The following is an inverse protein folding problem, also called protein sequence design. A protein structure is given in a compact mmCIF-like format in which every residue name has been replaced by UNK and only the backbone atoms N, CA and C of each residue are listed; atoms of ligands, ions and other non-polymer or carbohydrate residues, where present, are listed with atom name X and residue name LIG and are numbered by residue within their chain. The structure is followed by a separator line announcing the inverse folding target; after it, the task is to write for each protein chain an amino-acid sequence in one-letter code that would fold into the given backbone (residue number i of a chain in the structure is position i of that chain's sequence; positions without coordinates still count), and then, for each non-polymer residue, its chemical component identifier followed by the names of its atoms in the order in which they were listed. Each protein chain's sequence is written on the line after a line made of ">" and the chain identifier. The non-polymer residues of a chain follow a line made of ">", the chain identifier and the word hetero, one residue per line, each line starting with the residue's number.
data_IF_298618870589
#
_entry.id   IF_298618870589
#
_cell.length_a   1.000
_cell.length_b   1.000
_cell.length_c   1.000
_cell.angle_alpha   90.00
_cell.angle_beta   90.00
_cell.angle_gamma   90.00
#
_symmetry.space_group_name_H-M   'P 1'
#
loop_
_entity.id
_entity.type
_entity.pdbx_description
1 polymer ?
#
# COMPACT_ATOMS: atom_id res chain seq x y z
N UNK A 1 1.06 -14.67 -5.38
CA UNK A 1 2.44 -13.48 -5.31
C UNK A 1 1.77 -12.97 -3.93
N UNK A 2 2.97 -12.96 -2.84
CA UNK A 2 2.49 -12.86 -1.38
C UNK A 2 3.37 -11.34 -0.73
N UNK A 3 2.86 -10.25 -0.31
CA UNK A 3 3.58 -9.27 -0.05
C UNK A 3 3.55 -8.89 1.16
N UNK A 4 4.49 -9.21 2.23
CA UNK A 4 3.84 -8.93 3.65
C UNK A 4 4.72 -7.50 4.37
N UNK A 5 3.47 -6.78 4.45
CA UNK A 5 4.06 -5.44 5.19
C UNK A 5 4.08 -5.04 6.72
N UNK A 6 4.96 -3.81 7.07
CA UNK A 6 4.79 -3.63 8.38
C UNK A 6 4.86 -2.08 8.65
N UNK A 7 3.65 -1.43 9.68
CA UNK A 7 4.17 0.11 9.66
C UNK A 7 5.90 0.30 9.70
N UNK A 8 6.70 1.43 9.21
CA UNK A 8 7.77 2.08 9.16
C UNK A 8 8.09 3.05 10.03
N UNK A 9 9.23 3.42 10.69
CA UNK A 9 9.58 4.43 11.76
C UNK A 9 10.35 5.42 10.76
N UNK A 10 10.76 5.08 10.01
CA UNK A 10 11.86 6.20 8.89
C UNK A 10 11.81 5.98 7.34
N UNK A 11 12.92 6.90 7.06
CA UNK A 11 13.20 6.46 5.60
C UNK A 11 14.00 6.27 5.46
N UNK A 12 14.73 4.87 4.76
CA UNK A 12 15.93 4.65 4.39
C UNK A 12 16.01 3.88 2.86
N UNK A 13 17.14 4.85 2.35
CA UNK A 13 17.54 3.93 1.17
C UNK A 13 18.98 3.59 0.83
N UNK A 14 18.75 2.08 0.35
CA UNK A 14 19.95 1.74 0.22
C UNK A 14 20.02 0.81 -1.25
N UNK A 15 20.88 0.32 -1.44
CA UNK A 15 21.03 -0.24 -3.19
C UNK A 15 20.32 -1.83 -3.18
N UNK A 16 20.32 -2.00 -4.60
CA UNK A 16 20.16 -3.05 -4.85
C UNK A 16 20.51 -4.49 -5.82
N UNK A 17 19.71 -5.51 -4.96
CA UNK A 17 20.64 -7.06 -5.59
C UNK A 17 20.08 -7.95 -4.38
N UNK A 18 19.11 -9.61 -5.26
CA UNK A 18 19.41 -9.97 -6.32
C UNK A 18 17.93 -10.79 -6.89
N UNK A 19 17.67 -11.80 -7.46
CA UNK A 19 16.37 -12.12 -8.16
C UNK A 19 16.42 -13.70 -7.16
N UNK A 20 14.81 -14.19 -8.25
CA UNK A 20 13.71 -14.61 -7.64
C UNK A 20 12.70 -16.31 -8.36
N UNK A 21 13.29 -16.90 -9.01
CA UNK A 21 13.15 -18.32 -9.16
C UNK A 21 14.42 -19.09 -9.89
N UNK A 22 14.51 -20.33 -9.07
CA UNK A 22 14.63 -21.64 -10.14
C UNK A 22 14.83 -22.64 -9.19
N UNK A 23 14.19 -23.93 -8.98
CA UNK A 23 14.29 -24.84 -8.14
C UNK A 23 15.94 -25.73 -7.78
N UNK A 24 16.33 -25.73 -8.50
CA UNK A 24 18.03 -26.10 -8.69
C UNK A 24 18.75 -25.65 -9.66
N UNK A 25 19.93 -24.77 -9.24
CA UNK A 25 20.76 -23.99 -10.26
C UNK A 25 22.41 -24.01 -9.71
N UNK A 26 23.35 -24.12 -10.41
CA UNK A 26 24.53 -24.29 -10.16
C UNK A 26 25.48 -23.37 -9.95
N UNK A 27 25.61 -22.02 -10.38
CA UNK A 27 26.53 -21.31 -10.83
C UNK A 27 26.06 -19.70 -9.72
N UNK A 28 26.95 -19.15 -9.45
CA UNK A 28 27.36 -18.12 -8.34
C UNK A 28 27.21 -16.79 -9.29
N UNK A 29 26.71 -15.88 -8.95
CA UNK A 29 26.48 -14.40 -9.76
C UNK A 29 26.98 -13.77 -11.07
N UNK A 30 25.71 -14.05 -11.72
CA UNK A 30 25.21 -13.04 -12.64
C UNK A 30 23.77 -13.44 -12.97
N UNK A 31 23.31 -12.40 -13.44
CA UNK A 31 22.04 -11.97 -14.43
C UNK A 31 20.26 -13.09 -14.26
N UNK A 32 19.69 -12.19 -13.00
CA UNK A 32 18.69 -12.65 -13.20
C UNK A 32 17.60 -10.96 -13.15
N UNK A 33 16.32 -11.27 -13.26
CA UNK A 33 15.24 -9.90 -13.71
C UNK A 33 14.42 -9.15 -11.98
N UNK A 34 14.60 -8.27 -11.42
CA UNK A 34 14.45 -7.61 -10.14
C UNK A 34 12.86 -8.08 -10.51
N UNK A 35 12.86 -7.99 -9.02
CA UNK A 35 10.75 -8.40 -8.82
C UNK A 35 10.60 -7.15 -9.18
N UNK A 36 9.14 -6.56 -9.58
CA UNK A 36 8.10 -5.67 -9.54
C UNK A 36 8.26 -4.69 -8.90
N UNK A 37 7.81 -5.54 -7.08
CA UNK A 37 7.48 -5.10 -5.95
C UNK A 37 8.34 -4.56 -5.01
N UNK A 38 9.71 -5.08 -5.38
CA UNK A 38 10.96 -4.69 -4.56
C UNK A 38 11.26 -5.84 -3.70
N UNK A 39 11.87 -5.86 -2.80
CA UNK A 39 12.20 -6.63 -1.39
C UNK A 39 11.98 -6.49 -0.43
N UNK A 40 12.59 -7.11 0.34
CA UNK A 40 12.21 -7.28 1.82
C UNK A 40 13.16 -5.84 2.52
N UNK A 41 13.05 -4.92 3.15
CA UNK A 41 13.39 -3.69 3.80
C UNK A 41 13.27 -2.90 2.98
N UNK A 42 12.54 -3.33 1.40
CA UNK A 42 12.21 -1.88 0.62
C UNK A 42 10.83 -0.78 1.52
N UNK A 43 10.99 0.26 1.12
CA UNK A 43 9.33 1.13 1.89
C UNK A 43 8.44 1.47 0.32
N UNK A 44 7.31 1.37 1.21
CA UNK A 44 5.61 1.81 0.01
C UNK A 44 5.29 2.42 1.34
N UNK A 45 4.35 3.64 0.11
CA UNK A 45 3.45 4.75 0.92
C UNK A 45 2.60 4.71 -0.02
N UNK A 46 1.47 4.76 0.88
CA UNK A 46 0.11 4.87 0.46
C UNK A 46 0.41 6.59 -0.13
N UNK A 47 -0.67 6.53 -1.60
CA UNK A 47 -0.56 7.48 -2.65
C UNK A 47 -2.47 7.72 -2.40
N UNK A 48 -2.79 8.64 -1.89
CA UNK A 48 -4.51 8.85 -1.76
C UNK A 48 -4.28 10.48 -2.68
N UNK A 49 -6.35 10.47 -3.36
CA UNK A 49 -6.18 12.25 -3.73
C UNK A 49 -6.17 12.96 -3.04
N UNK A 50 -5.73 14.64 -2.78
CA UNK A 50 -5.74 14.86 -1.64
C UNK A 50 -5.63 16.36 -1.86
N UNK A 51 -6.26 17.09 -0.81
CA UNK A 51 -6.09 18.89 -1.06
C UNK A 51 -5.31 19.21 0.28
N UNK A 52 -4.44 20.43 -0.64
CA UNK A 52 -3.63 21.42 0.63
C UNK A 52 -4.01 22.89 -0.02
N UNK A 53 -4.83 23.10 1.03
CA UNK A 53 -4.99 24.87 1.26
C UNK A 53 -3.34 25.34 1.46
N UNK A 54 -2.17 25.15 1.33
CA UNK A 54 -1.38 26.12 1.15
C UNK A 54 -0.42 26.86 0.18
N UNK A 55 -0.50 27.72 0.19
CA UNK A 55 0.00 28.79 -1.10
C UNK A 55 1.32 28.52 -2.38
N UNK A 56 2.05 27.61 -1.80
CA UNK A 56 3.35 27.11 -2.52
C UNK A 56 2.67 25.74 -3.05
N UNK A 57 2.21 24.85 -2.46
CA UNK A 57 1.34 23.45 -2.55
C UNK A 57 0.03 23.44 -3.33
N UNK A 58 -0.35 24.99 -3.72
CA UNK A 58 -1.67 25.07 -4.51
C UNK A 58 -0.76 25.21 -6.02
N UNK A 59 0.38 25.44 -6.51
CA UNK A 59 0.57 25.64 -7.64
C UNK A 59 2.19 25.05 -8.56
N UNK A 60 2.32 23.91 -7.49
CA UNK A 60 3.34 23.01 -7.58
C UNK A 60 4.80 23.71 -7.37
N UNK A 61 5.68 23.23 -7.26
CA UNK A 61 5.86 21.58 -7.86
C UNK A 61 5.88 20.41 -6.31
N UNK A 62 4.84 20.88 -5.47
CA UNK A 62 4.70 20.08 -4.09
C UNK A 62 5.27 19.75 -3.17
N UNK A 63 6.72 20.58 -3.08
CA UNK A 63 7.30 20.45 -1.63
C UNK A 63 6.77 21.16 -0.91
N UNK A 64 7.02 20.50 0.48
CA UNK A 64 6.71 21.08 2.11
C UNK A 64 7.04 22.21 2.33
N UNK A 65 6.18 23.11 2.41
CA UNK A 65 6.61 24.23 2.99
C UNK A 65 7.14 24.26 4.83
N UNK A 66 8.45 24.99 4.87
CA UNK A 66 8.83 25.37 6.02
C UNK A 66 8.20 25.54 7.26
N UNK A 67 7.31 26.11 7.08
CA UNK A 67 6.26 25.94 8.41
C UNK A 67 5.14 26.32 8.37
N UNK A 68 5.05 25.03 7.41
CA UNK A 68 3.66 24.00 7.32
C UNK A 68 3.57 23.09 8.14
N UNK A 69 3.15 22.95 9.72
CA UNK A 69 3.18 21.63 10.44
C UNK A 69 2.35 20.39 10.04
N UNK A 70 2.30 19.19 9.42
CA UNK A 70 1.26 18.54 8.81
C UNK A 70 0.12 17.89 10.13
N UNK A 71 0.44 18.37 11.19
CA UNK A 71 -0.42 17.45 12.94
C UNK A 71 -1.26 18.69 12.64
N UNK A 72 -0.88 20.05 12.43
CA UNK A 72 -2.11 21.35 12.97
C UNK A 72 -2.70 21.46 11.17
N UNK A 73 -2.19 20.96 9.99
CA UNK A 73 -2.54 21.06 8.62
C UNK A 73 -3.18 19.99 8.77
N UNK A 74 -3.79 18.62 9.73
CA UNK A 74 -4.66 17.64 9.19
C UNK A 74 -5.58 18.16 10.25
N UNK A 75 -5.81 18.89 11.38
CA UNK A 75 -6.69 19.35 12.26
C UNK A 75 -7.22 20.11 12.06
N UNK A 76 -6.72 21.52 11.13
CA UNK A 76 -7.56 22.50 10.55
C UNK A 76 -8.10 22.03 9.98
N UNK A 77 -7.92 21.54 8.20
CA UNK A 77 -8.74 21.35 7.28
C UNK A 77 -7.64 22.03 6.03
N UNK A 78 -6.45 22.36 6.23
CA UNK A 78 -5.49 22.80 5.17
C UNK A 78 -5.10 21.37 4.74
N UNK A 79 -4.99 20.00 5.11
CA UNK A 79 -4.45 19.27 4.49
C UNK A 79 -5.48 18.19 4.49
N UNK A 80 -6.41 17.44 3.25
CA UNK A 80 -7.25 16.85 3.39
C UNK A 80 -7.35 15.25 2.62
N UNK A 81 -7.48 14.24 2.71
CA UNK A 81 -8.08 13.37 1.53
C UNK A 81 -9.38 12.74 1.39
N UNK A 82 -9.70 12.81 0.16
CA UNK A 82 -10.89 12.43 -0.27
C UNK A 82 -11.03 10.97 0.12
N UNK A 83 -10.16 9.95 0.67
CA UNK A 83 -10.56 8.81 1.34
C UNK A 83 -11.48 8.88 2.83
N UNK A 84 -11.00 10.04 3.56
CA UNK A 84 -11.61 10.59 4.94
C UNK A 84 -13.09 10.91 4.84
N UNK A 85 -13.79 11.31 3.68
CA UNK A 85 -14.83 11.40 3.26
C UNK A 85 -15.15 13.31 3.67
N UNK A 86 -14.64 13.88 3.69
CA UNK A 86 -14.66 15.37 4.11
C UNK A 86 -14.19 16.09 2.94
N UNK A 87 -15.35 16.84 2.46
CA UNK A 87 -14.84 18.10 1.24
C UNK A 87 -14.51 19.20 2.06
N UNK A 88 -13.69 19.95 2.05
CA UNK A 88 -13.66 20.95 2.07
C UNK A 88 -14.81 22.06 2.04
N UNK A 89 -15.26 23.23 2.58
CA UNK A 89 -16.24 23.60 2.58
C UNK A 89 -16.93 23.82 1.41
N UNK A 90 -17.96 23.34 0.92
CA UNK A 90 -18.60 23.14 -0.40
C UNK A 90 -18.59 24.36 -1.51
N UNK A 91 -18.39 25.29 -0.97
CA UNK A 91 -18.13 27.08 -1.48
C UNK A 91 -17.33 27.36 -2.65
N UNK A 92 -15.94 26.57 -1.99
CA UNK A 92 -14.38 27.03 -2.60
C UNK A 92 -14.55 26.02 -4.30
N UNK A 93 -15.34 24.78 -4.16
CA UNK A 93 -14.54 24.07 -4.78
C UNK A 93 -13.47 23.16 -4.92
N UNK A 94 -12.89 22.70 -4.17
CA UNK A 94 -11.45 22.56 -3.69
C UNK A 94 -10.58 21.52 -4.50
N UNK A 95 -9.55 22.43 -5.22
CA UNK A 95 -8.70 21.88 -6.48
C UNK A 95 -7.99 20.68 -6.04
N UNK A 96 -8.83 19.07 -6.02
CA UNK A 96 -8.25 18.18 -5.91
C UNK A 96 -7.18 17.94 -6.66
N UNK A 97 -5.94 17.24 -5.92
CA UNK A 97 -4.78 16.54 -6.05
C UNK A 97 -4.78 15.17 -6.53
N UNK A 98 -4.28 14.70 -7.63
CA UNK A 98 -4.72 12.84 -7.73
C UNK A 98 -3.64 12.66 -7.38
N UNK A 99 -3.47 10.92 -7.24
CA UNK A 99 -2.80 10.44 -5.87
C UNK A 99 -1.30 10.18 -6.60
N UNK A 100 -1.42 10.49 -7.93
CA UNK A 100 -0.30 9.90 -8.95
C UNK A 100 0.77 11.45 -8.73
N UNK A 101 0.18 12.77 -7.76
CA UNK A 101 0.68 13.58 -8.13
C UNK A 101 1.15 13.84 -6.54
N UNK A 102 0.95 13.29 -5.37
CA UNK A 102 0.73 12.67 -3.67
C UNK A 102 2.77 13.05 -3.93
N UNK A 103 3.07 13.80 -2.68
CA UNK A 103 4.25 14.20 -2.60
C UNK A 103 4.17 13.17 -1.50
N UNK A 104 5.89 12.43 -1.17
CA UNK A 104 6.04 12.01 0.14
C UNK A 104 5.49 12.40 1.63
N UNK A 105 5.70 13.66 1.53
CA UNK A 105 5.77 14.28 2.93
C UNK A 105 4.18 14.11 3.08
N UNK A 106 3.30 14.52 2.35
CA UNK A 106 1.65 13.78 2.34
C UNK A 106 1.30 12.68 2.59
N UNK A 107 2.60 11.74 2.81
CA UNK A 107 1.40 10.50 2.78
C UNK A 107 1.84 9.82 4.41
N UNK A 108 0.69 9.67 4.63
CA UNK A 108 0.27 8.90 6.05
C UNK A 108 0.76 8.10 7.01
N UNK A 109 0.51 7.24 5.91
CA UNK A 109 1.04 5.49 5.79
C UNK A 109 2.31 5.36 5.56
N UNK A 110 2.85 4.87 5.81
CA UNK A 110 4.18 4.56 5.50
C UNK A 110 5.15 2.89 5.62
N UNK A 111 4.77 2.31 5.05
CA UNK A 111 4.92 0.78 5.04
C UNK A 111 6.55 0.07 5.02
N UNK A 112 7.08 -0.98 5.78
CA UNK A 112 7.99 -2.13 4.94
C UNK A 112 7.90 -2.84 4.93
N UNK A 113 8.41 -3.56 3.64
CA UNK A 113 7.89 -5.28 2.89
C UNK A 113 9.11 -5.52 3.67
N UNK A 114 8.51 -6.49 4.64
CA UNK A 114 8.92 -7.83 5.19
C UNK A 114 9.88 -8.94 4.65
N UNK A 115 8.68 -9.38 3.84
CA UNK A 115 8.69 -10.96 3.30
C UNK A 115 7.91 -10.76 1.63
N UNK A 116 8.76 -11.34 0.94
CA UNK A 116 8.23 -11.31 -0.40
C UNK A 116 8.33 -12.76 -1.55
N UNK A 117 7.16 -13.22 -1.60
CA UNK A 117 7.31 -15.22 -1.81
C UNK A 117 6.75 -14.59 -2.97
N UNK A 118 6.86 -16.41 -3.81
CA UNK A 118 6.32 -17.03 -4.34
C UNK A 118 5.47 -17.95 -3.96
N UNK A 119 3.72 -17.87 -3.81
CA UNK A 119 2.45 -18.96 -3.52
C UNK A 119 1.61 -19.01 -4.28
N UNK A 120 1.02 -20.65 -4.21
CA UNK A 120 -0.53 -20.66 -4.88
C UNK A 120 -1.38 -20.17 -4.41
N UNK A 121 -2.21 -19.50 -4.86
CA UNK A 121 -3.43 -18.57 -3.96
C UNK A 121 -4.35 -19.61 -3.74
N UNK A 122 -4.43 -20.82 -3.69
CA UNK A 122 -5.54 -21.79 -2.90
C UNK A 122 -4.85 -22.05 -1.75
N UNK A 123 -3.17 -22.33 -1.62
CA UNK A 123 -2.44 -22.90 -0.90
C UNK A 123 -2.93 -22.14 0.74
N UNK A 124 -3.40 -20.47 0.42
CA UNK A 124 -3.21 -19.80 1.71
C UNK A 124 -3.81 -20.56 2.76
N UNK A 125 -2.72 -20.36 4.02
CA UNK A 125 -3.77 -20.78 5.34
C UNK A 125 -4.29 -19.79 6.01
N UNK A 126 -5.10 -19.86 6.79
CA UNK A 126 -5.97 -19.66 7.88
C UNK A 126 -5.44 -18.17 8.88
N UNK A 127 -4.44 -18.37 8.86
CA UNK A 127 -3.44 -17.29 9.56
C UNK A 127 -3.29 -16.53 9.11
N UNK A 128 -2.40 -16.81 7.27
CA UNK A 128 -2.55 -15.65 6.13
C UNK A 128 -3.78 -15.42 5.55
N UNK A 129 -4.77 -15.88 5.95
CA UNK A 129 -5.21 -14.84 5.42
C UNK A 129 -6.00 -13.93 6.28
N UNK A 130 -6.22 -14.40 7.52
CA UNK A 130 -6.24 -13.45 8.96
C UNK A 130 -5.06 -12.26 8.92
N UNK A 131 -4.11 -12.32 8.58
CA UNK A 131 -2.85 -11.50 8.62
C UNK A 131 -3.27 -10.51 7.04
N UNK A 132 -3.91 -10.61 6.11
CA UNK A 132 -4.60 -9.85 4.28
C UNK A 132 -5.37 -9.09 5.39
N UNK A 133 -6.32 -9.36 6.66
CA UNK A 133 -7.47 -8.39 7.17
C UNK A 133 -8.93 -8.36 6.57
N UNK A 134 -8.98 -9.42 5.87
CA UNK A 134 -10.63 -9.31 5.49
C UNK A 134 -11.82 -9.14 6.09
N UNK A 135 -12.44 -8.61 6.10
CA UNK A 135 -13.88 -8.56 6.55
C UNK A 135 -14.23 -9.22 7.67
N UNK A 136 -14.23 -10.24 8.78
CA UNK A 136 -14.76 -11.01 9.46
C UNK A 136 -16.02 -10.29 10.30
N UNK A 137 -17.27 -10.47 10.01
CA UNK A 137 -18.50 -10.15 10.76
C UNK A 137 -18.03 -10.61 11.89
N UNK A 138 -18.34 -10.63 13.53
CA UNK A 138 -17.88 -10.47 14.45
C UNK A 138 -18.24 -11.76 15.05
N UNK A 139 -19.69 -12.45 14.74
CA UNK A 139 -20.68 -13.26 14.78
C UNK A 139 -20.41 -14.35 13.64
N UNK A 140 -19.34 -15.71 13.59
CA UNK A 140 -19.47 -16.95 12.30
C UNK A 140 -18.59 -17.26 12.77
N UNK A 141 -17.63 -18.24 13.63
CA UNK A 141 -16.40 -18.70 13.68
C UNK A 141 -17.03 -20.50 13.16
N UNK A 142 -17.22 -20.13 11.39
CA UNK A 142 -17.21 -21.54 10.79
C UNK A 142 -15.71 -21.63 10.17
N UNK A 143 -15.21 -23.08 10.18
CA UNK A 143 -13.88 -23.11 9.42
C UNK A 143 -13.76 -22.91 8.33
N UNK A 144 -14.62 -22.58 7.54
CA UNK A 144 -14.92 -22.52 6.00
C UNK A 144 -15.01 -20.96 5.42
N UNK A 145 -15.46 -20.34 6.82
CA UNK A 145 -15.64 -18.93 5.85
C UNK A 145 -14.60 -18.15 5.93
N UNK A 146 -13.52 -17.74 6.26
CA UNK A 146 -12.27 -17.31 6.27
C UNK A 146 -11.79 -17.53 4.82
N UNK A 147 -11.67 -18.86 3.63
CA UNK A 147 -11.66 -18.96 2.47
C UNK A 147 -12.51 -18.71 1.60
N UNK A 148 -13.59 -18.18 2.06
CA UNK A 148 -14.65 -17.83 1.29
C UNK A 148 -14.56 -16.08 1.45
N UNK A 149 -13.97 -15.70 2.14
CA UNK A 149 -13.96 -14.01 2.78
C UNK A 149 -12.75 -13.70 2.32
N UNK A 150 -11.42 -14.47 2.31
CA UNK A 150 -10.17 -14.02 1.06
C UNK A 150 -10.49 -14.44 -0.18
N UNK A 151 -11.61 -15.28 -0.66
CA UNK A 151 -11.58 -15.48 -2.41
C UNK A 151 -12.47 -13.89 -2.49
N UNK A 152 -13.10 -13.43 -1.72
CA UNK A 152 -14.05 -12.09 -1.84
C UNK A 152 -13.68 -11.02 -2.12
N UNK A 153 -12.11 -10.79 -0.83
CA UNK A 153 -11.27 -9.89 -1.14
C UNK A 153 -10.08 -9.86 -2.13
N UNK A 154 -10.00 -10.94 -2.43
CA UNK A 154 -9.21 -11.08 -3.84
C UNK A 154 -10.04 -10.80 -4.93
N UNK A 155 -11.35 -11.64 -5.03
CA UNK A 155 -12.09 -11.04 -6.49
C UNK A 155 -12.27 -9.30 -6.23
N UNK A 156 -12.26 -8.49 -5.29
CA UNK A 156 -12.60 -7.02 -5.52
C UNK A 156 -11.23 -6.17 -5.30
N UNK A 157 -10.68 -7.22 -5.21
CA UNK A 157 -8.67 -6.40 -5.52
C UNK A 157 -7.86 -6.46 -6.60
N UNK A 158 -7.86 -8.08 -6.91
CA UNK A 158 -6.93 -8.58 -7.91
C UNK A 158 -7.73 -9.25 -8.69
N UNK A 159 -8.74 -9.61 -8.52
CA UNK A 159 -9.46 -10.26 -10.15
C UNK A 159 -10.10 -11.78 -9.84
N UNK A 160 -10.27 -12.75 -10.93
CA UNK A 160 -10.68 -13.71 -10.81
C UNK A 160 -10.05 -15.27 -10.23
N UNK A 161 -10.55 -15.36 -8.58
CA UNK A 161 -10.17 -16.28 -7.98
C UNK A 161 -10.13 -17.45 -8.67
N UNK A 162 -10.85 -17.91 -9.43
CA UNK A 162 -10.95 -19.49 -10.29
C UNK A 162 -9.76 -19.46 -11.49
N UNK A 163 -9.21 -18.13 -12.02
CA UNK A 163 -7.99 -18.25 -12.41
C UNK A 163 -7.06 -19.18 -12.35
N UNK A 164 -6.67 -19.46 -11.41
CA UNK A 164 -5.61 -20.58 -10.57
C UNK A 164 -5.96 -22.22 -9.87
N UNK A 165 -7.70 -22.05 -10.57
CA UNK A 165 -8.17 -23.69 -9.60
C UNK A 165 -7.52 -24.95 -10.80
N UNK A 166 -6.43 -25.58 -11.49
CA UNK A 166 -5.62 -26.13 -11.65
C UNK A 166 -4.45 -27.12 -11.32
#
# INVERSE_FOLDING_TARGET
>A
MALRLKPALESHHSGHSHDWWLPTGSQPHAALPKCPYGKSGDRLWVRETWYCDHFEVMRGPYLKPDDLDIGEALNDGTLVYAADGLAPYEQEQPTWKPSIHMPRWVSRILLEITDVRVERLQDISREQCIAEGPDFPVAGHLERAWHVQFQRLWESTAGDWRRFSR
#
